data_IF_828145774227
#
_entry.id   IF_828145774227
#
_cell.length_a   1.000
_cell.length_b   1.000
_cell.length_c   1.000
_cell.angle_alpha   90.00
_cell.angle_beta   90.00
_cell.angle_gamma   90.00
#
_symmetry.space_group_name_H-M   'P 1'
#
loop_
_entity.id
_entity.type
_entity.pdbx_description
1 polymer ?
#
# COMPACT_ATOMS: atom_id res chain seq x y z
N UNK A 1 1.32 -10.30 -25.57
CA UNK A 1 2.19 -10.54 -24.28
C UNK A 1 1.44 -11.87 -23.33
N UNK A 2 2.02 -12.37 -22.41
CA UNK A 2 1.85 -13.63 -21.68
C UNK A 2 1.45 -13.00 -20.22
N UNK A 3 0.21 -12.56 -19.39
CA UNK A 3 0.56 -12.26 -18.10
C UNK A 3 0.83 -13.58 -17.77
N UNK A 4 1.39 -13.25 -15.90
CA UNK A 4 0.97 -14.59 -15.18
C UNK A 4 0.00 -15.43 -15.27
N UNK A 5 0.02 -16.39 -15.16
CA UNK A 5 -1.78 -17.52 -15.23
C UNK A 5 -2.50 -16.97 -13.82
N UNK A 6 -2.04 -16.28 -12.97
CA UNK A 6 -3.36 -15.99 -12.02
C UNK A 6 -3.41 -14.72 -12.18
N UNK A 7 -2.94 -13.78 -12.96
CA UNK A 7 -3.63 -13.07 -13.15
C UNK A 7 -4.36 -12.75 -13.96
N UNK A 8 -5.78 -11.32 -13.62
CA UNK A 8 -6.65 -11.74 -14.41
C UNK A 8 -7.20 -9.98 -15.24
N UNK A 9 -6.58 -9.83 -16.20
CA UNK A 9 -6.36 -8.15 -16.40
C UNK A 9 -8.06 -7.54 -16.84
N UNK A 10 -8.43 -6.48 -16.30
CA UNK A 10 -9.33 -6.05 -16.48
C UNK A 10 -9.70 -5.38 -17.73
N UNK A 11 -11.01 -5.81 -18.29
CA UNK A 11 -11.58 -6.30 -19.61
C UNK A 11 -11.82 -4.55 -20.23
N UNK A 12 -12.29 -3.72 -19.35
CA UNK A 12 -12.51 -2.50 -20.01
C UNK A 12 -11.50 -1.27 -19.75
N UNK A 13 -10.62 -1.95 -19.27
CA UNK A 13 -9.28 -0.90 -19.26
C UNK A 13 -8.54 -0.64 -20.10
N UNK A 14 -7.39 -0.29 -20.61
CA UNK A 14 -6.35 -0.52 -21.81
C UNK A 14 -5.03 -0.76 -20.48
N UNK A 15 -4.21 -1.44 -21.80
CA UNK A 15 -2.97 -1.07 -21.25
C UNK A 15 -1.80 0.03 -21.40
N UNK A 16 -1.39 0.26 -20.03
CA UNK A 16 -1.01 1.56 -20.51
C UNK A 16 0.95 0.97 -20.92
N UNK A 17 1.90 2.06 -21.91
CA UNK A 17 2.98 1.43 -21.98
C UNK A 17 3.94 2.54 -20.48
N UNK A 18 4.57 1.60 -20.23
CA UNK A 18 5.46 1.90 -19.22
C UNK A 18 6.95 2.73 -19.72
N UNK A 19 7.22 3.47 -19.24
CA UNK A 19 8.78 3.80 -19.80
C UNK A 19 9.61 4.19 -18.35
N UNK A 20 10.42 3.62 -18.46
CA UNK A 20 11.18 3.73 -17.30
C UNK A 20 12.21 5.25 -17.47
N UNK A 21 11.99 6.09 -16.32
CA UNK A 21 12.53 7.15 -16.19
C UNK A 21 13.16 7.31 -14.86
N UNK A 22 14.59 7.10 -14.67
CA UNK A 22 15.28 7.52 -13.47
C UNK A 22 14.81 8.95 -12.54
N UNK A 23 14.97 9.94 -13.00
CA UNK A 23 14.84 11.26 -13.11
C UNK A 23 13.03 11.33 -12.40
N UNK A 24 12.27 10.61 -12.99
CA UNK A 24 10.85 10.77 -12.54
C UNK A 24 10.80 9.68 -10.63
N UNK A 25 11.42 9.76 -9.90
CA UNK A 25 11.75 8.62 -9.19
C UNK A 25 11.43 9.47 -8.09
N UNK A 26 10.78 9.61 -7.23
CA UNK A 26 10.37 10.22 -5.85
C UNK A 26 10.63 9.51 -4.71
N UNK A 27 10.26 8.58 -4.68
CA UNK A 27 10.52 7.16 -3.30
C UNK A 27 10.83 6.20 -3.78
N UNK A 28 12.26 5.66 -3.27
CA UNK A 28 12.34 4.23 -3.52
C UNK A 28 11.70 3.60 -2.48
N UNK A 29 11.61 1.81 -2.77
CA UNK A 29 10.80 1.02 -2.05
C UNK A 29 10.94 -0.25 -1.86
N UNK A 30 12.32 -0.52 -2.95
CA UNK A 30 12.99 -2.00 -2.93
C UNK A 30 14.50 -1.47 -3.64
N UNK A 31 14.73 -2.81 -3.76
CA UNK A 31 16.18 -2.63 -4.29
C UNK A 31 17.02 -4.32 -4.12
N UNK A 32 16.99 -4.76 -4.94
CA UNK A 32 17.75 -6.39 -5.52
C UNK A 32 18.50 -6.23 -6.87
N UNK A 33 18.99 -7.80 -7.12
CA UNK A 33 19.83 -7.91 -8.12
C UNK A 33 18.92 -9.16 -8.86
N UNK A 34 18.31 -8.80 -10.13
CA UNK A 34 18.11 -10.02 -10.88
C UNK A 34 19.42 -10.63 -11.73
N UNK A 35 19.23 -11.66 -11.66
CA UNK A 35 20.01 -13.05 -12.71
C UNK A 35 19.55 -13.35 -13.32
N UNK A 36 19.84 -13.13 -14.43
CA UNK A 36 18.93 -13.64 -15.77
C UNK A 36 20.09 -14.72 -16.31
N UNK A 37 19.93 -15.48 -16.93
CA UNK A 37 20.98 -16.74 -17.27
C UNK A 37 21.42 -15.84 -18.67
N UNK A 38 20.52 -14.96 -19.56
CA UNK A 38 21.22 -14.11 -20.40
C UNK A 38 21.84 -12.73 -20.32
N UNK A 39 21.51 -12.68 -19.52
CA UNK A 39 22.11 -10.51 -18.64
C UNK A 39 23.15 -10.16 -18.31
N UNK A 40 23.13 -11.77 -17.07
CA UNK A 40 23.78 -11.80 -16.06
C UNK A 40 23.68 -10.94 -15.06
N UNK A 41 24.02 -10.42 -13.71
CA UNK A 41 23.86 -9.80 -12.71
C UNK A 41 23.75 -8.81 -12.97
N UNK A 42 22.53 -7.94 -12.37
CA UNK A 42 22.28 -6.43 -13.03
C UNK A 42 21.77 -6.34 -11.45
N UNK A 43 21.80 -5.16 -10.97
CA UNK A 43 21.45 -4.37 -9.96
C UNK A 43 19.83 -4.04 -10.30
N UNK A 44 18.79 -3.27 -9.45
CA UNK A 44 17.49 -2.85 -9.70
C UNK A 44 17.07 -2.24 -8.76
N UNK A 45 16.96 -0.96 -9.17
CA UNK A 45 16.35 0.23 -7.86
C UNK A 45 14.66 0.10 -8.76
N UNK A 46 14.18 -0.10 -7.43
CA UNK A 46 12.41 -0.14 -7.59
C UNK A 46 11.88 0.83 -7.06
N UNK A 47 11.33 2.49 -6.91
CA UNK A 47 10.48 3.21 -6.59
C UNK A 47 9.29 3.85 -7.27
N UNK A 48 8.85 4.99 -6.70
CA UNK A 48 6.88 5.19 -7.08
C UNK A 48 8.01 7.03 -7.31
N UNK A 49 6.74 7.21 -8.60
CA UNK A 49 7.05 8.48 -9.20
C UNK A 49 6.14 9.36 -8.48
N UNK A 50 5.73 10.86 -8.93
CA UNK A 50 5.33 11.88 -8.06
C UNK A 50 3.73 11.36 -8.28
N UNK A 51 2.89 10.47 -8.81
CA UNK A 51 1.81 10.28 -9.02
C UNK A 51 1.45 8.73 -8.15
N UNK A 52 2.60 8.27 -7.41
CA UNK A 52 2.58 6.99 -6.72
C UNK A 52 2.47 5.58 -7.27
N UNK A 53 3.12 5.58 -8.80
CA UNK A 53 3.34 4.56 -9.88
C UNK A 53 4.62 4.26 -9.90
N UNK A 54 4.40 2.81 -9.58
CA UNK A 54 5.72 1.94 -9.24
C UNK A 54 6.18 2.21 -10.95
N UNK A 55 7.89 2.40 -10.89
CA UNK A 55 8.74 2.35 -11.86
C UNK A 55 10.29 1.35 -11.23
N UNK A 56 10.61 0.41 -12.42
CA UNK A 56 11.89 -0.31 -12.07
C UNK A 56 12.88 0.68 -13.15
N UNK A 57 13.74 0.81 -12.44
CA UNK A 57 15.25 1.62 -13.32
C UNK A 57 16.39 0.71 -12.78
N UNK A 58 17.49 0.68 -13.23
CA UNK A 58 18.58 -0.53 -13.71
C UNK A 58 19.55 0.58 -12.39
N UNK A 59 20.35 0.04 -11.87
CA UNK A 59 21.11 0.56 -10.58
C UNK A 59 22.75 1.29 -11.66
N UNK A 60 22.51 0.89 -12.43
CA UNK A 60 23.65 2.07 -13.38
C UNK A 60 23.04 2.85 -13.42
N UNK A 61 22.09 3.28 -13.94
CA UNK A 61 21.43 4.78 -13.59
C UNK A 61 21.15 5.09 -12.18
N UNK A 62 21.67 4.93 -11.09
CA UNK A 62 21.58 5.86 -9.73
C UNK A 62 21.97 7.24 -9.74
N UNK A 63 23.06 7.36 -10.54
CA UNK A 63 23.64 9.06 -10.96
C UNK A 63 22.64 9.99 -11.23
N UNK A 64 21.42 9.66 -11.82
CA UNK A 64 19.98 10.29 -12.84
C UNK A 64 19.12 10.39 -11.75
N UNK A 65 19.16 9.67 -10.26
CA UNK A 65 17.72 9.38 -9.59
C UNK A 65 17.82 11.22 -8.66
N UNK A 66 16.96 11.46 -8.82
CA UNK A 66 16.82 12.65 -7.82
C UNK A 66 17.45 12.98 -6.04
N UNK A 67 17.97 13.81 -5.97
CA UNK A 67 18.95 14.04 -4.99
C UNK A 67 17.96 13.18 -3.50
N UNK A 68 17.00 13.29 -3.35
CA UNK A 68 15.77 12.94 -2.44
C UNK A 68 15.93 11.08 -2.36
N UNK A 69 15.80 10.50 -3.59
CA UNK A 69 15.82 9.43 -4.08
C UNK A 69 17.15 8.81 -3.84
N UNK A 70 18.43 9.45 -4.28
CA UNK A 70 19.80 8.96 -3.58
C UNK A 70 19.66 8.59 -2.02
N UNK A 71 19.80 9.95 -1.43
CA UNK A 71 19.72 9.91 0.13
C UNK A 71 18.83 8.80 0.53
N UNK A 72 17.51 8.24 0.17
CA UNK A 72 16.92 7.55 0.58
C UNK A 72 17.53 6.08 0.12
N UNK A 73 18.50 5.83 -0.31
CA UNK A 73 18.93 4.67 -1.23
C UNK A 73 20.37 4.40 -0.06
N UNK A 74 21.19 5.86 -0.03
CA UNK A 74 22.69 5.76 0.83
C UNK A 74 21.56 5.20 1.94
N UNK A 75 20.94 5.91 2.89
CA UNK A 75 20.06 5.72 4.45
C UNK A 75 19.98 4.33 4.37
N UNK A 76 19.41 3.65 3.17
CA UNK A 76 19.04 2.33 3.07
C UNK A 76 20.02 1.39 3.60
N UNK A 77 21.30 1.51 2.58
CA UNK A 77 22.57 1.04 2.81
C UNK A 77 22.96 0.89 3.87
N UNK A 78 23.56 2.16 4.30
CA UNK A 78 24.02 2.01 6.16
C UNK A 78 23.22 1.55 6.45
N UNK A 79 21.86 1.63 6.53
CA UNK A 79 21.02 1.23 7.91
C UNK A 79 20.79 -0.32 7.63
N UNK A 80 20.90 -0.98 6.90
CA UNK A 80 20.55 -2.14 6.71
C UNK A 80 21.76 -3.04 6.59
N UNK A 81 22.66 -2.44 6.20
CA UNK A 81 24.37 -3.38 6.33
C UNK A 81 24.39 -4.56 5.39
N UNK A 82 23.47 -4.51 4.32
CA UNK A 82 23.24 -5.85 3.41
C UNK A 82 23.50 -5.41 2.17
N UNK A 83 23.91 -6.05 1.74
CA UNK A 83 23.91 -5.82 -0.22
C UNK A 83 22.19 -6.56 -0.53
N UNK A 84 22.07 -5.88 -1.65
CA UNK A 84 20.60 -6.03 -2.28
C UNK A 84 20.21 -7.84 -2.44
N UNK A 85 18.89 -8.29 -2.14
CA UNK A 85 19.40 -9.95 -2.28
C UNK A 85 19.07 -10.19 -3.75
N UNK A 86 19.58 -11.37 -4.14
CA UNK A 86 19.25 -11.81 -5.54
C UNK A 86 18.31 -12.38 -6.37
N UNK A 87 17.89 -12.56 -7.14
CA UNK A 87 16.81 -13.33 -7.79
C UNK A 87 16.98 -14.03 -8.55
N UNK A 88 17.01 -15.07 -8.96
CA UNK A 88 17.47 -15.93 -10.06
C UNK A 88 15.94 -16.35 -10.68
N UNK A 89 15.26 -15.76 -11.50
CA UNK A 89 14.20 -15.21 -12.47
C UNK A 89 14.87 -15.06 -14.23
N UNK A 90 13.90 -15.74 -15.01
CA UNK A 90 13.82 -15.54 -16.82
C UNK A 90 12.85 -13.94 -17.05
N UNK A 91 11.34 -13.79 -15.80
CA UNK A 91 10.66 -13.34 -15.94
C UNK A 91 10.35 -12.75 -14.40
N UNK A 92 10.10 -11.48 -14.37
CA UNK A 92 9.64 -10.64 -13.20
C UNK A 92 8.28 -9.69 -13.57
N UNK A 93 7.36 -10.05 -12.55
CA UNK A 93 6.45 -9.10 -12.40
C UNK A 93 6.12 -8.13 -11.59
N UNK A 94 6.01 -6.86 -11.58
CA UNK A 94 5.51 -5.86 -10.17
C UNK A 94 4.20 -5.34 -10.38
N UNK A 95 4.04 -5.43 -9.23
CA UNK A 95 2.41 -6.03 -8.88
C UNK A 95 2.44 -4.63 -7.73
N UNK A 96 1.46 -3.56 -8.15
CA UNK A 96 1.08 -2.55 -7.21
C UNK A 96 -0.16 -3.04 -6.38
N UNK A 97 -0.27 -3.28 -4.88
CA UNK A 97 -1.64 -3.61 -4.03
C UNK A 97 -1.65 -3.09 -3.67
N UNK A 98 -3.59 -2.50 -4.08
CA UNK A 98 -3.72 -1.42 -3.53
C UNK A 98 -5.45 -1.88 -2.78
N UNK A 99 -5.51 -3.19 -2.97
CA UNK A 99 -6.96 -3.59 -1.81
C UNK A 99 -6.77 -5.25 -2.11
N UNK A 100 -6.79 -5.60 -1.12
CA UNK A 100 -7.33 -7.18 -0.42
C UNK A 100 -8.35 -7.52 -0.50
N UNK A 101 -9.41 -8.75 -1.07
CA UNK A 101 -10.59 -9.10 -0.59
C UNK A 101 -10.44 -10.64 -0.35
N UNK A 102 -10.49 -10.93 0.80
CA UNK A 102 -11.33 -12.35 1.23
C UNK A 102 -12.78 -12.86 0.51
N UNK A 103 -12.64 -13.77 -0.50
CA UNK A 103 -13.99 -14.11 -0.73
C UNK A 103 -15.01 -14.83 0.18
N UNK A 104 -16.13 -14.98 0.20
CA UNK A 104 -16.77 -15.24 1.26
C UNK A 104 -16.81 -16.57 1.29
N UNK A 105 -16.53 -17.79 0.63
CA UNK A 105 -16.94 -19.25 0.26
C UNK A 105 -15.43 -19.62 0.68
N UNK A 106 -14.48 -18.88 1.06
CA UNK A 106 -13.41 -19.41 1.32
C UNK A 106 -13.08 -19.80 3.04
N UNK A 107 -13.36 -20.80 2.90
CA UNK A 107 -13.22 -21.93 4.24
C UNK A 107 -11.79 -22.45 4.61
N UNK A 108 -11.02 -22.91 3.53
CA UNK A 108 -9.64 -23.35 4.13
C UNK A 108 -8.36 -22.33 4.54
N UNK A 109 -7.66 -22.98 4.97
CA UNK A 109 -6.46 -22.21 5.24
C UNK A 109 -5.44 -21.81 3.71
N UNK A 110 -5.88 -22.34 3.05
CA UNK A 110 -4.54 -21.91 2.10
C UNK A 110 -5.92 -21.37 0.10
N UNK A 111 -6.91 -20.51 0.83
CA UNK A 111 -8.10 -20.14 0.00
C UNK A 111 -7.32 -19.22 -0.86
N UNK A 112 -8.10 -18.60 -1.90
CA UNK A 112 -8.23 -17.95 -2.85
C UNK A 112 -7.99 -16.30 -2.08
N UNK A 113 -7.30 -15.70 -1.91
CA UNK A 113 -7.43 -13.88 -1.70
C UNK A 113 -6.67 -13.49 -2.85
N UNK A 114 -7.83 -12.18 -3.56
CA UNK A 114 -7.82 -11.60 -4.50
C UNK A 114 -7.16 -10.24 -4.19
N UNK A 115 -5.82 -10.24 -4.99
CA UNK A 115 -5.02 -8.73 -4.98
C UNK A 115 -5.61 -7.96 -5.91
N UNK A 116 -5.99 -6.66 -6.10
CA UNK A 116 -6.17 -6.00 -6.83
C UNK A 116 -5.09 -4.88 -7.38
N UNK A 117 -4.60 -4.53 -8.49
CA UNK A 117 -4.69 -3.04 -8.47
C UNK A 117 -3.67 -3.21 -9.86
N UNK A 118 -2.28 -2.88 -10.30
CA UNK A 118 -1.72 -2.72 -11.43
C UNK A 118 -0.52 -3.80 -11.47
N UNK A 119 -0.32 -4.77 -12.64
CA UNK A 119 0.78 -5.40 -13.21
C UNK A 119 1.63 -4.84 -13.71
N UNK A 120 2.71 -4.94 -13.98
CA UNK A 120 3.76 -4.21 -14.99
C UNK A 120 4.65 -5.17 -15.13
N UNK A 121 4.63 -5.50 -16.40
CA UNK A 121 5.88 -6.30 -16.65
C UNK A 121 5.69 -7.41 -18.15
N UNK A 122 6.16 -7.93 -18.68
CA UNK A 122 7.30 -9.06 -17.93
C UNK A 122 8.94 -8.17 -18.18
N UNK A 123 9.46 -8.21 -17.03
CA UNK A 123 10.97 -8.00 -16.91
C UNK A 123 11.81 -8.97 -16.91
N UNK A 124 12.81 -8.76 -17.73
CA UNK A 124 13.29 -7.44 -18.55
C UNK A 124 12.65 -7.99 -19.88
N UNK A 125 12.35 -6.57 -20.22
CA UNK A 125 11.75 -6.47 -20.95
C UNK A 125 11.34 -5.05 -21.74
N UNK A 126 11.40 -4.85 -23.19
CA UNK A 126 11.52 -3.59 -23.89
C UNK A 126 10.20 -2.84 -24.01
N UNK A 127 9.37 -3.73 -24.29
CA UNK A 127 7.54 -2.97 -23.86
C UNK A 127 7.28 -3.18 -22.81
N UNK A 128 7.29 -2.60 -21.70
CA UNK A 128 6.78 -2.59 -20.42
C UNK A 128 5.19 -2.24 -20.63
N UNK A 129 4.34 -2.51 -20.20
CA UNK A 129 3.02 -2.56 -19.75
C UNK A 129 2.49 -2.64 -18.31
N UNK A 130 1.33 -1.23 -17.84
CA UNK A 130 0.48 -1.60 -16.69
C UNK A 130 -0.46 -1.74 -17.21
N UNK A 131 -1.00 -3.14 -16.30
CA UNK A 131 -2.25 -3.59 -16.86
C UNK A 131 -3.10 -3.84 -15.34
N UNK A 132 -3.97 -3.06 -15.31
CA UNK A 132 -4.81 -2.61 -14.06
C UNK A 132 -5.59 -4.54 -13.73
N UNK A 133 -5.77 -5.06 -12.77
CA UNK A 133 -6.71 -5.84 -12.77
C UNK A 133 -6.52 -6.96 -11.94
N UNK A 134 -6.63 -7.68 -11.63
CA UNK A 134 -6.76 -9.10 -10.30
C UNK A 134 -5.60 -9.67 -10.10
N UNK A 135 -4.52 -10.09 -9.06
CA UNK A 135 -3.75 -11.02 -8.98
C UNK A 135 -4.62 -11.94 -7.87
N UNK A 136 -4.84 -13.42 -8.04
CA UNK A 136 -5.32 -14.52 -7.36
C UNK A 136 -3.78 -15.16 -6.60
N UNK A 137 -4.07 -14.95 -5.20
CA UNK A 137 -3.25 -15.73 -4.43
C UNK A 137 -3.81 -16.93 -3.08
N UNK A 138 -3.08 -17.74 -2.60
CA UNK A 138 -3.50 -18.37 -1.27
C UNK A 138 -3.13 -17.25 0.16
N UNK A 139 -3.83 -17.33 1.11
CA UNK A 139 -4.00 -16.50 2.24
C UNK A 139 -2.61 -16.95 2.58
N UNK A 140 -2.14 -18.12 2.91
CA UNK A 140 -0.57 -18.48 2.69
C UNK A 140 0.79 -18.04 2.39
N UNK A 141 0.22 -17.93 0.76
CA UNK A 141 1.30 -16.82 -0.17
C UNK A 141 1.43 -15.63 0.57
N UNK A 142 -0.17 -15.10 0.97
CA UNK A 142 0.13 -13.43 1.11
C UNK A 142 1.46 -13.08 2.23
N UNK A 143 0.70 -14.01 3.50
CA UNK A 143 2.04 -14.38 4.63
C UNK A 143 2.74 -14.15 3.99
N UNK A 144 3.35 -15.17 3.58
CA UNK A 144 4.99 -16.07 3.46
C UNK A 144 5.42 -14.67 2.54
N UNK A 145 4.89 -14.30 1.41
CA UNK A 145 5.31 -12.87 0.82
C UNK A 145 5.83 -12.19 1.69
N UNK A 146 5.08 -11.46 2.72
CA UNK A 146 5.79 -10.20 3.57
C UNK A 146 6.61 -10.58 4.41
N UNK A 147 5.91 -11.69 5.15
CA UNK A 147 7.04 -12.21 6.11
C UNK A 147 8.69 -12.32 6.03
N UNK A 148 8.98 -13.08 4.24
CA UNK A 148 9.78 -13.18 3.79
C UNK A 148 10.70 -11.58 3.57
N UNK A 149 9.35 -10.70 2.54
CA UNK A 149 10.12 -9.44 2.17
C UNK A 149 10.58 -8.79 3.66
N UNK A 150 9.94 -8.76 4.56
CA UNK A 150 10.13 -7.97 5.42
C UNK A 150 11.98 -8.26 6.02
N UNK A 151 12.47 -8.72 5.85
CA UNK A 151 13.66 -8.98 5.70
C UNK A 151 14.70 -7.98 4.73
N UNK A 152 14.05 -7.66 3.82
CA UNK A 152 14.60 -6.86 2.67
C UNK A 152 13.87 -5.76 2.47
N UNK A 153 13.11 -5.53 3.66
CA UNK A 153 11.97 -4.14 3.20
C UNK A 153 13.09 -2.60 3.38
N UNK A 154 12.74 -1.86 2.59
CA UNK A 154 13.34 -0.58 2.34
C UNK A 154 13.39 0.25 3.63
N UNK A 155 14.41 0.88 4.05
CA UNK A 155 14.30 1.52 5.31
C UNK A 155 14.55 2.56 5.26
N UNK A 156 13.62 3.83 5.57
CA UNK A 156 13.40 5.45 5.34
C UNK A 156 14.07 5.75 6.51
N UNK A 157 15.23 7.25 6.24
CA UNK A 157 15.75 7.60 7.41
C UNK A 157 14.37 8.43 8.17
N UNK A 158 14.68 8.38 9.89
CA UNK A 158 13.30 8.54 10.54
C UNK A 158 13.66 10.26 10.42
N UNK A 159 12.21 10.44 11.08
CA UNK A 159 11.23 11.84 10.48
C UNK A 159 11.39 12.17 11.82
N UNK A 160 11.74 13.55 11.97
CA UNK A 160 11.70 14.29 13.89
C UNK A 160 10.15 14.27 14.22
N UNK A 161 9.42 13.82 13.42
CA UNK A 161 7.83 13.97 13.63
C UNK A 161 7.32 12.75 13.84
N UNK A 162 8.14 11.54 13.62
CA UNK A 162 8.22 9.83 13.27
C UNK A 162 9.05 9.12 14.03
N UNK A 163 8.88 8.56 15.93
CA UNK A 163 9.95 7.86 16.45
C UNK A 163 10.63 7.03 15.51
N UNK A 164 9.38 6.20 15.29
CA UNK A 164 9.19 4.59 14.34
C UNK A 164 10.45 5.02 13.32
N UNK A 165 10.53 3.92 13.32
CA UNK A 165 11.32 3.30 11.94
C UNK A 165 10.24 3.01 10.81
N UNK A 166 10.92 3.68 9.69
CA UNK A 166 9.74 3.64 8.77
C UNK A 166 10.13 2.40 7.52
N UNK A 167 9.02 1.86 6.73
CA UNK A 167 9.67 0.84 6.35
C UNK A 167 8.44 0.81 4.90
N UNK A 168 9.31 0.11 3.81
CA UNK A 168 8.29 -0.06 2.84
C UNK A 168 8.83 -1.59 2.70
N UNK A 169 7.28 -2.13 2.94
CA UNK A 169 7.43 -4.03 3.10
C UNK A 169 6.78 -4.04 1.28
N UNK A 170 7.26 -5.31 1.07
CA UNK A 170 6.73 -5.70 -0.31
C UNK A 170 7.04 -7.37 -0.08
N UNK A 171 6.26 -8.07 -1.06
CA UNK A 171 6.37 -9.67 -0.93
C UNK A 171 6.58 -10.43 -2.14
N UNK A 172 7.22 -11.35 -2.17
CA UNK A 172 7.05 -12.06 -3.77
C UNK A 172 6.42 -13.24 -3.73
N UNK A 173 5.31 -12.75 -4.75
CA UNK A 173 4.46 -14.04 -4.63
C UNK A 173 4.30 -14.88 -6.01
N UNK A 174 3.44 -16.19 -6.21
CA UNK A 174 3.84 -17.09 -6.95
C UNK A 174 2.79 -16.55 -8.01
N UNK A 175 2.86 -16.36 -9.44
CA UNK A 175 1.79 -15.58 -10.30
C UNK A 175 1.47 -17.02 -11.16
N UNK A 176 2.35 -18.35 -10.90
CA UNK A 176 2.05 -19.27 -11.99
C UNK A 176 2.04 -20.49 -11.38
N UNK A 177 2.16 -21.59 -12.01
CA UNK A 177 2.30 -23.20 -11.37
C UNK A 177 3.84 -23.45 -10.68
N UNK A 178 3.91 -24.03 -9.73
CA UNK A 178 5.22 -24.20 -9.06
C UNK A 178 6.67 -25.02 -10.51
N UNK A 179 5.94 -25.45 -11.15
CA UNK A 179 6.95 -26.13 -12.00
C UNK A 179 7.37 -25.09 -13.09
N UNK A 180 6.36 -24.03 -13.28
CA UNK A 180 7.05 -23.15 -13.88
C UNK A 180 7.79 -21.92 -13.26
N UNK A 181 7.15 -21.99 -12.11
CA UNK A 181 8.29 -20.67 -11.25
C UNK A 181 9.29 -21.59 -10.83
N UNK A 182 9.66 -22.77 -10.96
CA UNK A 182 10.93 -23.44 -10.40
C UNK A 182 12.09 -23.28 -11.86
N UNK A 183 11.81 -22.45 -12.86
CA UNK A 183 12.23 -21.95 -14.22
C UNK A 183 12.30 -20.70 -13.95
N UNK A 184 12.23 -20.15 -13.21
CA UNK A 184 12.27 -18.61 -12.61
C UNK A 184 10.85 -17.71 -13.37
N UNK A 185 10.31 -18.14 -13.85
CA UNK A 185 8.76 -17.63 -14.67
C UNK A 185 7.76 -17.42 -14.02
N UNK A 186 6.87 -16.58 -14.04
CA UNK A 186 5.83 -16.12 -13.28
C UNK A 186 6.15 -15.50 -12.18
N UNK A 187 6.92 -15.29 -11.83
CA UNK A 187 7.52 -14.49 -10.12
C UNK A 187 6.17 -12.68 -10.42
N UNK A 188 5.69 -12.50 -9.48
CA UNK A 188 5.59 -11.38 -9.09
C UNK A 188 5.82 -10.98 -7.66
N UNK A 189 6.79 -9.34 -7.55
CA UNK A 189 7.41 -8.77 -6.62
C UNK A 189 5.59 -7.70 -6.29
N UNK A 190 5.41 -7.87 -4.99
CA UNK A 190 4.03 -7.43 -4.71
C UNK A 190 4.40 -6.11 -3.78
N UNK A 191 3.86 -4.75 -4.25
CA UNK A 191 3.94 -3.99 -3.30
C UNK A 191 2.95 -2.83 -2.73
N UNK A 192 2.13 -3.38 -1.52
CA UNK A 192 1.58 -2.38 -0.83
C UNK A 192 1.38 -1.01 -1.22
N UNK A 193 0.58 -0.37 -2.02
CA UNK A 193 0.67 0.91 -2.09
C UNK A 193 -0.07 1.97 -1.40
N UNK A 194 0.99 2.42 -0.94
CA UNK A 194 0.78 3.95 -0.38
C UNK A 194 -0.08 5.28 -1.40
N UNK A 195 -1.79 5.47 -0.85
CA UNK A 195 -1.76 6.77 -1.84
C UNK A 195 -0.88 8.12 -1.53
N UNK A 196 -0.72 8.56 -2.65
CA UNK A 196 -0.04 9.43 -2.89
C UNK A 196 0.02 10.50 -2.11
N UNK A 197 -0.90 11.43 -1.78
CA UNK A 197 -1.47 11.92 -0.63
C UNK A 197 -0.66 11.84 0.92
N UNK A 198 -0.57 10.45 0.95
CA UNK A 198 -0.10 10.35 2.22
C UNK A 198 1.38 9.98 1.90
N UNK A 199 2.15 10.24 0.72
CA UNK A 199 3.66 10.32 0.23
C UNK A 199 4.92 11.16 0.54
N UNK A 200 4.27 11.66 1.74
CA UNK A 200 5.03 13.30 1.86
C UNK A 200 6.06 13.05 1.73
N UNK A 201 7.32 12.31 2.43
CA UNK A 201 8.64 12.00 2.41
C UNK A 201 9.07 10.58 2.51
N UNK A 202 8.13 9.80 2.53
CA UNK A 202 8.52 8.34 2.27
C UNK A 202 7.17 7.64 2.10
N UNK A 203 7.59 6.88 1.31
CA UNK A 203 6.56 5.56 0.76
C UNK A 203 6.19 4.01 1.46
N UNK A 204 6.86 4.66 3.06
CA UNK A 204 6.59 3.70 3.78
C UNK A 204 4.82 3.38 4.06
N UNK A 205 5.16 1.95 4.64
CA UNK A 205 3.38 1.69 4.03
C UNK A 205 3.16 -0.17 5.22
N UNK A 206 4.13 0.89 6.52
CA UNK A 206 3.80 -0.11 7.89
C UNK A 206 2.64 -0.10 8.28
N UNK A 207 1.63 0.67 8.23
CA UNK A 207 -0.17 0.69 9.01
C UNK A 207 -0.90 -0.27 7.51
N UNK A 208 -0.57 0.18 6.32
CA UNK A 208 -1.40 -0.84 5.58
C UNK A 208 -0.62 -2.67 5.08
N UNK A 209 0.77 -2.52 5.74
CA UNK A 209 1.04 -4.17 6.13
C UNK A 209 0.54 -4.44 7.27
N UNK A 210 0.55 -3.80 7.96
CA UNK A 210 -0.40 -4.18 9.54
C UNK A 210 -1.99 -4.76 9.41
N UNK A 211 -2.65 -3.61 8.83
CA UNK A 211 -4.17 -4.09 8.08
C UNK A 211 -4.48 -5.63 7.39
N UNK A 212 -3.27 -5.30 6.24
CA UNK A 212 -3.38 -6.65 5.03
C UNK A 212 -3.50 -8.01 6.27
N UNK A 213 -1.79 -8.07 7.10
CA UNK A 213 -1.60 -9.20 8.01
C UNK A 213 -2.77 -9.03 8.69
N UNK A 214 -3.41 -8.25 9.70
CA UNK A 214 -4.30 -8.37 10.73
C UNK A 214 -5.72 -9.19 9.88
N UNK A 215 -6.11 -8.76 8.75
CA UNK A 215 -7.14 -9.58 8.18
C UNK A 215 -7.07 -10.65 7.64
N UNK A 216 -5.86 -11.23 6.77
CA UNK A 216 -5.22 -12.59 6.50
C UNK A 216 -5.08 -13.77 7.99
N UNK A 217 -4.88 -12.71 8.72
CA UNK A 217 -4.77 -13.83 10.23
C UNK A 217 -5.86 -13.74 10.77
N UNK A 218 -7.10 -13.09 10.83
CA UNK A 218 -8.39 -12.70 11.32
C UNK A 218 -9.29 -13.73 10.77
N UNK A 219 -9.22 -13.95 9.10
CA UNK A 219 -9.67 -15.04 8.85
C UNK A 219 -8.81 -15.92 8.97
N UNK A 220 -8.12 -16.83 8.92
CA UNK A 220 -7.37 -17.85 9.54
C UNK A 220 -7.57 -18.16 10.84
N UNK A 221 -7.71 -17.27 11.68
CA UNK A 221 -8.30 -17.95 13.11
C UNK A 221 -9.86 -18.44 12.99
N UNK A 222 -10.68 -17.31 11.92
CA UNK A 222 -12.43 -17.48 12.04
C UNK A 222 -12.08 -19.37 11.63
N UNK A 223 -11.75 -19.31 10.45
CA UNK A 223 -11.43 -20.40 9.39
C UNK A 223 -11.11 -21.99 10.46
N UNK A 224 -9.73 -21.45 11.49
CA UNK A 224 -9.71 -22.71 12.15
C UNK A 224 -10.61 -22.56 13.27
N UNK A 225 -11.33 -21.61 13.95
CA UNK A 225 -12.21 -22.10 14.91
C UNK A 225 -13.74 -23.26 14.56
N UNK A 226 -13.74 -22.30 12.95
CA UNK A 226 -15.22 -23.18 12.82
C UNK A 226 -14.77 -24.47 11.71
N UNK A 227 -14.19 -24.85 11.52
CA UNK A 227 -13.40 -26.30 11.43
C UNK A 227 -12.51 -27.24 11.80
N UNK A 228 -12.11 -26.58 13.30
CA UNK A 228 -11.30 -27.61 13.61
C UNK A 228 -9.94 -27.64 13.65
N UNK A 229 -9.28 -26.72 13.13
CA UNK A 229 -8.04 -26.48 12.58
C UNK A 229 -6.71 -26.13 13.78
N UNK A 230 -5.96 -25.80 13.32
CA UNK A 230 -4.40 -26.07 14.25
C UNK A 230 -5.01 -25.04 16.22
N UNK A 231 -4.76 -25.40 16.67
CA UNK A 231 -4.95 -24.83 18.15
C UNK A 231 -4.37 -23.40 18.47
N UNK A 232 -3.16 -23.16 18.03
CA UNK A 232 -2.24 -22.30 18.01
C UNK A 232 -3.22 -21.13 17.02
N UNK A 233 -3.52 -21.61 16.06
CA UNK A 233 -4.54 -20.16 15.21
C UNK A 233 -5.48 -19.90 16.00
N UNK A 234 -6.40 -21.16 16.47
CA UNK A 234 -8.00 -20.57 17.56
C UNK A 234 -7.62 -19.76 18.53
N UNK A 235 -6.61 -20.06 19.17
CA UNK A 235 -6.34 -19.48 20.66
C UNK A 235 -5.16 -17.92 20.12
N UNK A 236 -4.83 -17.69 18.66
CA UNK A 236 -3.96 -16.91 19.10
C UNK A 236 -4.71 -15.11 19.45
N UNK A 237 -4.04 -14.42 20.26
CA UNK A 237 -4.27 -13.26 20.47
C UNK A 237 -3.98 -12.46 19.51
N UNK A 238 -4.66 -11.79 18.66
CA UNK A 238 -4.88 -10.81 17.66
C UNK A 238 -4.66 -9.58 17.87
N UNK A 239 -3.49 -9.03 18.32
CA UNK A 239 -3.62 -7.44 18.08
C UNK A 239 -4.72 -6.59 17.25
N UNK A 240 -4.45 -5.36 17.56
CA UNK A 240 -5.10 -4.26 16.75
C UNK A 240 -3.98 -3.54 15.51
N UNK A 241 -4.12 -3.44 14.72
CA UNK A 241 -3.41 -2.25 13.54
C UNK A 241 -2.96 -0.72 14.16
N UNK A 242 -4.89 -0.07 14.35
CA UNK A 242 -4.85 0.94 15.15
C UNK A 242 -6.01 0.54 16.36
N UNK A 243 -5.67 0.64 17.54
CA UNK A 243 -6.23 0.96 18.93
C UNK A 243 -7.17 2.02 19.17
N UNK A 244 -6.80 2.97 18.01
CA UNK A 244 -7.69 4.46 18.23
C UNK A 244 -9.05 4.02 16.94
N UNK A 245 -8.91 3.25 16.12
CA UNK A 245 -9.62 2.80 15.25
C UNK A 245 -10.59 1.45 15.65
N UNK A 246 -10.02 0.72 16.79
CA UNK A 246 -11.06 -0.02 17.38
C UNK A 246 -11.76 -0.18 18.82
N UNK A 247 -11.35 1.25 18.92
CA UNK A 247 -12.06 2.56 20.10
C UNK A 247 -13.12 2.87 19.93
N UNK A 248 -12.88 3.50 18.88
CA UNK A 248 -14.25 4.31 17.72
C UNK A 248 -14.96 2.86 17.49
N UNK A 249 -14.62 1.37 16.75
CA UNK A 249 -15.58 0.44 16.19
C UNK A 249 -16.45 0.14 17.58
N UNK A 250 -16.13 0.44 18.86
CA UNK A 250 -16.54 -0.22 20.31
C UNK A 250 -17.81 0.91 20.60
N UNK A 251 -16.97 1.87 20.40
CA UNK A 251 -17.81 3.13 20.41
C UNK A 251 -19.42 3.39 19.66
N UNK A 252 -19.35 3.28 18.25
CA UNK A 252 -20.44 3.11 17.38
C UNK A 252 -21.07 1.67 18.01
N UNK A 253 -20.79 0.93 18.26
CA UNK A 253 -21.47 -0.55 18.91
C UNK A 253 -22.60 0.11 20.51
N UNK A 254 -21.87 0.86 21.09
CA UNK A 254 -22.63 1.65 22.00
C UNK A 254 -21.67 1.15 23.40
N UNK A 255 -20.67 0.73 23.07
CA UNK A 255 -19.45 0.31 24.27
C UNK A 255 -19.27 1.43 24.28
N UNK A 256 -18.69 1.56 25.99
CA UNK A 256 -17.98 3.02 26.62
C UNK A 256 -16.53 2.39 27.22
N UNK A 257 -15.36 3.22 26.32
CA UNK A 257 -13.75 2.38 26.77
C UNK A 257 -13.69 2.96 27.81
N UNK A 258 -13.08 2.30 28.78
CA UNK A 258 -11.97 3.16 30.15
C UNK A 258 -10.83 2.09 29.94
N UNK A 259 -9.99 2.53 29.78
CA UNK A 259 -8.59 1.80 29.76
C UNK A 259 -8.84 0.74 28.52
N UNK A 260 -8.50 -0.30 29.40
CA UNK A 260 -8.10 -1.97 28.52
C UNK A 260 -9.90 -2.22 28.23
N UNK A 261 -10.97 -2.02 28.73
CA UNK A 261 -11.79 -2.44 29.13
C UNK A 261 -13.31 -1.57 28.90
N UNK A 262 -13.67 -2.19 27.26
CA UNK A 262 -15.12 -1.64 27.01
C UNK A 262 -16.50 -2.14 27.39
N UNK A 263 -17.22 -1.67 28.00
CA UNK A 263 -18.58 -1.87 28.61
C UNK A 263 -19.74 -1.53 28.24
N UNK A 264 -20.80 -2.11 27.84
CA UNK A 264 -21.79 -2.05 27.15
C UNK A 264 -22.62 -1.09 27.80
N UNK A 265 -23.31 0.16 27.03
CA UNK A 265 -23.50 1.28 27.61
C UNK A 265 -25.76 0.62 28.22
N UNK A 266 -25.84 1.03 29.63
CA UNK A 266 -26.93 0.65 29.77
C UNK A 266 -27.94 1.70 29.41
N UNK A 267 -28.63 1.42 28.64
CA UNK A 267 -29.77 2.55 28.28
C UNK A 267 -30.58 3.23 29.45
N UNK A 268 -30.03 4.26 29.25
CA UNK A 268 -30.76 5.30 30.42
C UNK A 268 -32.33 5.77 29.74
N UNK A 269 -33.02 4.70 30.63
CA UNK A 269 -34.35 5.10 30.41
C UNK A 269 -35.34 4.01 31.12
N UNK A 270 -36.21 4.50 32.10
CA UNK A 270 -37.94 3.94 31.99
C UNK A 270 -38.01 2.49 33.19
N UNK A 271 -38.52 2.19 34.12
CA UNK A 271 -38.84 1.33 34.97
C UNK A 271 -38.50 0.17 34.36
N UNK A 272 -38.75 -0.68 33.20
CA UNK A 272 -38.59 -1.57 32.42
C UNK A 272 -37.03 -1.77 32.36
N UNK A 273 -36.49 -1.14 32.70
CA UNK A 273 -34.32 -1.37 32.39
C UNK A 273 -34.00 -1.77 33.49
N UNK A 274 -34.77 -1.89 34.73
CA UNK A 274 -33.89 -2.64 35.97
C UNK A 274 -34.06 -4.18 36.16
N UNK A 275 -35.19 -4.86 35.38
CA UNK A 275 -35.09 -6.48 34.80
C UNK A 275 -34.53 -6.94 34.42
N UNK A 276 -33.71 -6.21 32.75
CA UNK A 276 -32.38 -6.39 32.32
C UNK A 276 -31.43 -6.33 33.11
N UNK A 277 -30.98 -6.24 33.96
CA UNK A 277 -29.78 -5.27 34.63
C UNK A 277 -29.23 -6.84 35.14
N UNK A 278 -30.07 -8.10 35.25
CA UNK A 278 -29.54 -9.10 35.83
C UNK A 278 -28.63 -10.07 34.67
N UNK A 279 -28.43 -9.75 33.60
CA UNK A 279 -27.73 -10.21 32.73
C UNK A 279 -26.08 -9.32 32.43
N UNK A 280 -24.99 -9.78 33.06
CA UNK A 280 -23.92 -9.12 33.42
C UNK A 280 -23.46 -8.40 32.10
N UNK A 281 -23.33 -7.01 32.53
CA UNK A 281 -22.31 -5.70 31.91
C UNK A 281 -21.29 -6.76 31.02
N UNK A 282 -21.60 -6.94 29.26
CA UNK A 282 -20.59 -7.45 28.62
C UNK A 282 -19.72 -6.82 28.48
N UNK A 283 -18.98 -6.69 29.39
CA UNK A 283 -17.32 -6.75 29.52
C UNK A 283 -16.12 -7.29 28.39
N UNK A 284 -16.29 -6.18 27.56
CA UNK A 284 -14.97 -6.89 26.18
C UNK A 284 -13.67 -6.30 26.53
N UNK A 285 -12.44 -6.41 26.25
CA UNK A 285 -10.90 -6.08 26.53
C UNK A 285 -10.96 -5.51 24.98
N UNK A 286 -10.72 -4.48 25.23
CA UNK A 286 -9.76 -3.35 24.25
C UNK A 286 -8.31 -3.87 23.25
N UNK A 287 -8.27 -4.46 22.30
CA UNK A 287 -7.00 -5.56 21.91
C UNK A 287 -6.08 -4.52 21.77
N UNK A 288 -4.74 -4.40 21.89
CA UNK A 288 -3.51 -4.02 22.06
C UNK A 288 -3.23 -3.55 20.92
N UNK A 289 -2.43 -2.26 20.26
CA UNK A 289 -1.68 -2.00 19.08
C UNK A 289 -0.77 -2.62 18.72
N UNK A 290 -0.69 -3.05 17.50
CA UNK A 290 0.62 -3.53 17.54
C UNK A 290 1.45 -3.26 15.74
N UNK A 291 2.38 -3.04 15.65
CA UNK A 291 3.30 -2.55 14.62
C UNK A 291 3.33 -3.70 13.58
N UNK A 292 3.85 -3.87 12.13
CA UNK A 292 3.68 -3.97 11.21
C UNK A 292 4.72 -5.37 11.43
N UNK A 293 6.18 -4.69 11.87
CA UNK A 293 7.00 -6.06 12.43
C UNK A 293 6.65 -7.38 13.77
N UNK A 294 5.60 -6.77 14.30
CA UNK A 294 5.11 -7.72 15.19
C UNK A 294 3.89 -7.96 14.97
N UNK A 295 2.96 -8.08 13.84
CA UNK A 295 2.25 -8.18 12.68
C UNK A 295 2.90 -9.48 11.97
N UNK A 296 4.24 -9.09 11.22
CA UNK A 296 5.39 -10.12 10.64
C UNK A 296 5.59 -11.30 11.54
N UNK A 297 6.05 -11.35 12.64
CA UNK A 297 6.30 -12.23 13.88
C UNK A 297 4.79 -13.38 14.26
N UNK A 298 3.90 -12.76 14.12
CA UNK A 298 2.41 -13.37 14.25
C UNK A 298 2.36 -14.36 12.93
N UNK A 299 2.57 -13.82 11.92
CA UNK A 299 2.10 -14.20 10.62
C UNK A 299 3.72 -15.79 10.34
N UNK A 300 4.55 -15.14 10.87
CA UNK A 300 5.73 -16.13 10.62
C UNK A 300 5.17 -17.21 11.54
N UNK A 301 4.52 -17.12 12.90
CA UNK A 301 3.85 -17.92 13.47
C UNK A 301 2.72 -19.05 13.07
N UNK A 302 1.86 -18.32 12.29
CA UNK A 302 1.03 -19.10 11.28
C UNK A 302 1.41 -19.42 10.61
N UNK A 303 2.30 -19.40 9.89
CA UNK A 303 2.72 -20.03 8.82
C UNK A 303 3.46 -21.57 9.04
N UNK A 304 3.63 -21.35 10.59
CA UNK A 304 4.49 -22.83 11.49
C UNK A 304 3.72 -23.80 11.69
N UNK A 305 2.27 -23.56 11.27
CA UNK A 305 1.30 -24.02 12.11
C UNK A 305 0.52 -24.72 11.05
N UNK A 306 0.21 -23.48 9.53
CA UNK A 306 -0.39 -23.79 8.75
C UNK A 306 -0.80 -25.21 8.20
N UNK A 307 -1.37 -25.93 7.87
CA UNK A 307 -1.90 -27.52 7.12
C UNK A 307 -1.62 -26.79 5.43
N UNK A 308 -0.26 -27.61 5.06
CA UNK A 308 0.06 -28.13 4.02
C UNK A 308 1.06 -26.80 3.34
N UNK A 309 1.77 -26.40 4.33
CA UNK A 309 2.49 -24.81 4.45
C UNK A 309 3.91 -25.27 4.94
N UNK A 310 5.14 -25.13 3.89
CA UNK A 310 5.19 -24.46 2.63
C UNK A 310 4.64 -25.70 1.60
N UNK A 311 3.55 -24.81 0.69
CA UNK A 311 3.28 -25.43 -0.47
C UNK A 311 4.41 -25.71 -1.32
N UNK A 312 4.47 -26.20 -2.70
CA UNK A 312 5.42 -26.49 -3.66
C UNK A 312 5.68 -25.42 -4.76
N UNK A 313 4.62 -24.22 -4.54
CA UNK A 313 4.61 -23.05 -5.26
C UNK A 313 5.44 -21.95 -4.22
N UNK A 314 5.15 -22.18 -2.97
CA UNK A 314 6.29 -21.27 -1.99
C UNK A 314 7.68 -22.02 -1.88
N UNK A 315 7.95 -23.39 -2.15
CA UNK A 315 9.43 -23.83 -2.25
C UNK A 315 10.28 -23.85 -3.34
N UNK A 316 8.81 -23.77 -4.64
CA UNK A 316 9.94 -23.05 -5.93
C UNK A 316 10.30 -21.47 -5.38
N UNK A 317 9.38 -20.57 -5.63
CA UNK A 317 9.33 -19.37 -5.46
C UNK A 317 10.69 -19.24 -4.01
N UNK A 318 11.22 -19.67 -3.15
CA UNK A 318 12.06 -19.25 -2.32
C UNK A 318 13.47 -19.79 -2.56
N UNK A 319 13.68 -21.17 -3.12
CA UNK A 319 14.07 -21.93 -4.01
C UNK A 319 15.51 -20.89 -5.24
N UNK A 320 14.70 -19.68 -5.55
CA UNK A 320 15.19 -18.58 -6.44
C UNK A 320 15.52 -17.74 -5.76
N UNK A 321 15.50 -17.17 -4.28
CA UNK A 321 15.80 -16.36 -3.29
C UNK A 321 17.37 -16.58 -2.89
N UNK A 322 18.45 -15.48 -2.93
CA UNK A 322 19.30 -15.91 -2.16
C UNK A 322 20.25 -14.25 -1.68
N UNK A 323 20.94 -14.44 -0.59
CA UNK A 323 21.35 -12.96 0.33
C UNK A 323 22.29 -12.52 -0.84
N UNK A 324 22.68 -10.79 -0.81
CA UNK A 324 22.95 -10.50 -1.82
C UNK A 324 24.80 -10.74 -1.73
N UNK A 325 24.97 -11.15 -0.37
CA UNK A 325 26.52 -11.82 0.29
C UNK A 325 26.55 -13.22 -0.71
N UNK A 326 26.45 -13.92 -1.22
CA UNK A 326 25.77 -15.13 -1.58
C UNK A 326 27.09 -15.20 -2.77
N UNK A 327 27.90 -15.98 -3.27
CA UNK A 327 28.55 -16.31 -4.85
C UNK A 327 27.45 -16.59 -5.80
N UNK A 328 27.97 -15.98 -7.15
CA UNK A 328 26.70 -16.61 -8.40
C UNK A 328 26.67 -17.75 -8.25
N UNK A 329 25.91 -18.11 -8.46
CA UNK A 329 25.38 -19.62 -9.26
C UNK A 329 26.53 -19.85 -10.45
N UNK A 330 27.77 -20.60 -10.89
CA UNK A 330 28.35 -20.83 -11.85
C UNK A 330 27.38 -21.59 -12.39
N UNK A 331 26.36 -21.92 -13.02
CA UNK A 331 25.64 -22.86 -13.35
C UNK A 331 26.90 -23.21 -15.16
N UNK A 332 27.28 -24.40 -14.74
CA UNK A 332 28.21 -24.72 -15.65
C UNK A 332 27.63 -24.70 -17.23
N UNK A 333 28.27 -24.20 -18.31
CA UNK A 333 27.96 -24.66 -19.54
C UNK A 333 27.74 -25.65 -20.02
N UNK A 334 26.34 -25.78 -20.56
CA UNK A 334 25.66 -26.50 -21.42
C UNK A 334 25.20 -26.63 -22.30
N UNK A 335 26.17 -27.67 -23.59
CA UNK A 335 26.61 -27.00 -24.92
C UNK A 335 25.14 -27.15 -25.49
N UNK A 336 25.02 -25.69 -26.05
CA UNK A 336 23.70 -25.08 -27.00
C UNK A 336 24.25 -26.36 -28.09
N UNK A 337 22.72 -26.98 -28.22
CA UNK A 337 22.18 -27.96 -29.41
C UNK A 337 21.64 -26.46 -30.06
N UNK A 338 21.95 -26.54 -31.81
CA UNK A 338 21.27 -25.75 -32.41
C UNK A 338 19.73 -26.96 -32.95
N UNK A 339 18.81 -25.63 -32.60
CA UNK A 339 17.15 -25.99 -33.10
C UNK A 339 16.67 -24.86 -34.13
N UNK A 340 17.01 -25.60 -34.93
CA UNK A 340 16.39 -25.81 -36.60
C UNK A 340 14.69 -25.35 -36.11
N UNK A 341 14.32 -23.98 -36.49
CA UNK A 341 13.02 -24.17 -36.38
C UNK A 341 12.65 -23.53 -37.64
N UNK A 342 11.47 -24.80 -37.93
CA UNK A 342 10.56 -24.54 -38.76
C UNK A 342 9.68 -23.47 -38.69
N UNK A 343 8.86 -22.39 -39.74
CA UNK A 343 7.78 -21.73 -39.29
C UNK A 343 6.69 -22.32 -39.68
N UNK A 344 5.82 -22.20 -38.01
CA UNK A 344 4.54 -23.08 -38.48
C UNK A 344 3.33 -21.51 -38.68
N UNK A 345 2.86 -21.55 -39.80
CA UNK A 345 1.71 -20.41 -39.88
C UNK A 345 0.23 -20.74 -39.34
N UNK A 346 0.11 -19.43 -38.68
CA UNK A 346 -1.05 -19.28 -37.46
C UNK A 346 -2.06 -18.74 -38.32
N UNK A 347 -3.16 -19.59 -38.13
CA UNK A 347 -4.66 -19.11 -38.83
C UNK A 347 -5.42 -18.04 -38.34
N UNK A 348 -5.67 -17.44 -38.86
CA UNK A 348 -6.38 -16.07 -37.89
C UNK A 348 -7.71 -16.43 -37.56
N UNK A 349 -8.15 -16.08 -36.58
CA UNK A 349 -9.26 -15.89 -36.37
C UNK A 349 -10.07 -14.83 -36.65
N UNK A 350 -11.42 -14.05 -37.01
CA UNK A 350 -11.82 -12.97 -37.28
C UNK A 350 -11.67 -12.12 -35.81
N UNK A 351 -12.12 -10.51 -35.90
CA UNK A 351 -11.85 -9.51 -35.06
C UNK A 351 -13.26 -9.85 -34.41
N UNK A 352 -13.19 -9.57 -33.16
CA UNK A 352 -14.92 -9.43 -32.30
C UNK A 352 -15.33 -8.13 -32.30
N UNK A 353 -16.43 -7.71 -32.29
CA UNK A 353 -16.88 -6.44 -32.26
C UNK A 353 -16.19 -5.33 -31.30
N UNK A 354 -15.96 -4.26 -31.04
CA UNK A 354 -15.57 -3.72 -30.40
C UNK A 354 -16.45 -3.00 -29.01
N UNK A 355 -16.48 -3.34 -27.71
CA UNK A 355 -16.83 -2.81 -26.50
C UNK A 355 -17.09 -1.09 -26.61
N UNK A 356 -18.01 -0.32 -25.86
CA UNK A 356 -18.08 0.77 -25.90
C UNK A 356 -17.20 1.92 -25.23
N UNK A 357 -17.46 2.88 -25.47
CA UNK A 357 -15.88 3.67 -24.87
C UNK A 357 -16.13 3.57 -23.15
N UNK A 358 -15.11 3.57 -22.66
CA UNK A 358 -14.41 3.67 -21.42
C UNK A 358 -14.59 4.81 -20.55
N UNK A 359 -15.83 4.78 -19.63
CA UNK A 359 -15.52 6.32 -18.59
C UNK A 359 -14.20 5.94 -17.73
N UNK A 360 -13.50 7.39 -18.06
CA UNK A 360 -12.34 7.19 -16.75
C UNK A 360 -12.52 7.48 -15.01
N UNK A 361 -11.48 6.66 -14.44
CA UNK A 361 -11.16 6.96 -12.96
C UNK A 361 -12.31 6.07 -12.10
N UNK A 362 -12.94 4.97 -12.80
CA UNK A 362 -13.53 4.06 -11.70
C UNK A 362 -13.55 2.80 -11.80
N UNK A 363 -12.79 2.22 -12.60
CA UNK A 363 -12.35 0.93 -12.55
C UNK A 363 -12.43 0.30 -11.05
N UNK A 364 -11.90 0.15 -10.11
CA UNK A 364 -11.89 -0.31 -9.42
C UNK A 364 -13.70 -0.65 -8.55
N UNK A 365 -14.24 0.92 -8.92
CA UNK A 365 -15.68 0.42 -8.55
C UNK A 365 -16.37 -0.53 -9.41
N UNK A 366 -16.09 -0.12 -10.93
CA UNK A 366 -16.58 -1.66 -11.89
C UNK A 366 -16.35 -2.93 -11.17
N UNK A 367 -14.92 -3.11 -10.96
CA UNK A 367 -14.86 -4.70 -10.55
C UNK A 367 -15.44 -4.76 -9.28
N UNK A 368 -15.29 -3.77 -8.29
CA UNK A 368 -16.32 -4.11 -7.27
C UNK A 368 -17.54 -4.90 -7.46
N UNK A 369 -18.32 -4.01 -7.98
CA UNK A 369 -19.24 -3.93 -8.16
C UNK A 369 -19.81 -5.14 -9.09
N UNK A 370 -19.01 -5.68 -9.93
CA UNK A 370 -18.76 -7.07 -10.85
C UNK A 370 -18.83 -8.09 -9.67
N UNK A 371 -18.50 -8.26 -8.86
CA UNK A 371 -18.19 -8.93 -7.75
C UNK A 371 -18.99 -9.00 -6.63
N UNK A 372 -20.23 -7.71 -6.53
CA UNK A 372 -20.55 -7.99 -5.48
C UNK A 372 -22.09 -8.93 -5.65
N UNK A 373 -22.54 -9.83 -5.17
CA UNK A 373 -23.54 -11.01 -5.23
C UNK A 373 -24.88 -10.39 -5.54
N UNK A 374 -25.55 -10.51 -6.56
CA UNK A 374 -27.38 -10.18 -6.61
C UNK A 374 -28.16 -10.86 -5.53
N UNK A 375 -27.89 -10.44 -4.33
CA UNK A 375 -29.16 -10.69 -3.22
C UNK A 375 -28.29 -11.55 -2.31
N UNK A 376 -28.01 -11.12 -0.76
CA UNK A 376 -27.70 -11.53 0.01
C UNK A 376 -26.23 -11.32 0.70
N UNK A 377 -26.49 -10.58 2.07
CA UNK A 377 -26.75 -10.40 3.75
C UNK A 377 -25.19 -11.29 4.00
N UNK A 378 -24.28 -11.39 3.55
CA UNK A 378 -22.70 -11.20 4.15
C UNK A 378 -21.89 -10.50 3.40
N UNK A 379 -21.05 -10.15 3.71
CA UNK A 379 -20.30 -8.69 3.31
C UNK A 379 -18.87 -9.65 3.32
N UNK A 380 -17.94 -9.27 1.90
CA UNK A 380 -17.04 -9.54 1.75
C UNK A 380 -15.63 -9.01 2.39
N UNK A 381 -15.16 -9.30 3.40
CA UNK A 381 -13.92 -8.79 3.88
C UNK A 381 -12.65 -7.89 3.19
N UNK A 382 -12.97 -6.91 3.03
CA UNK A 382 -11.98 -6.10 2.01
C UNK A 382 -11.13 -4.86 3.09
N UNK A 383 -9.44 -5.27 2.78
CA UNK A 383 -9.03 -4.29 3.37
C UNK A 383 -8.26 -3.05 2.11
N UNK A 384 -8.63 -1.77 2.40
CA UNK A 384 -8.20 -0.77 0.92
C UNK A 384 -7.24 -0.01 1.48
N UNK A 385 -6.60 0.23 0.69
CA UNK A 385 -4.93 1.11 1.28
C UNK A 385 -5.98 2.85 0.94
N UNK A 386 -6.77 2.61 -0.27
CA UNK A 386 -7.84 4.16 0.30
C UNK A 386 -8.19 4.61 1.68
N UNK A 387 -8.18 5.43 2.57
CA UNK A 387 -9.28 5.78 3.54
C UNK A 387 -10.62 5.63 2.66
N UNK A 388 -11.48 4.77 3.34
CA UNK A 388 -12.70 5.32 3.09
C UNK A 388 -13.45 6.68 4.10
N UNK A 389 -13.28 7.74 3.13
CA UNK A 389 -13.85 9.00 3.49
C UNK A 389 -15.10 8.69 3.35
N UNK A 390 -15.80 8.60 4.71
CA UNK A 390 -17.63 8.79 4.63
C UNK A 390 -18.41 9.74 4.07
N UNK A 391 -19.22 9.30 2.93
CA UNK A 391 -19.57 10.75 2.46
C UNK A 391 -20.41 11.43 3.39
N UNK A 392 -19.83 12.85 3.51
CA UNK A 392 -20.68 13.67 4.10
C UNK A 392 -21.89 13.65 4.19
N UNK A 393 -22.81 13.62 5.33
CA UNK A 393 -24.25 14.27 5.12
C UNK A 393 -24.62 14.50 4.53
N UNK A 394 -25.54 14.37 3.69
CA UNK A 394 -26.32 15.62 2.59
C UNK A 394 -26.42 16.87 3.88
N UNK A 395 -25.48 18.08 3.24
CA UNK A 395 -25.53 19.51 4.20
C UNK A 395 -26.85 19.95 3.61
N UNK A 396 -28.24 19.66 4.89
CA UNK A 396 -29.03 20.68 4.73
C UNK A 396 -28.37 22.12 5.95
N UNK A 397 -27.80 22.99 5.03
CA UNK A 397 -27.83 24.32 5.86
C UNK A 397 -27.24 25.06 5.18
N UNK A 398 -27.83 26.47 4.71
CA UNK A 398 -26.96 26.69 3.36
C UNK A 398 -27.09 28.22 4.64
N UNK A 399 -26.40 28.01 5.46
CA UNK A 399 -25.18 29.38 6.01
C UNK A 399 -23.80 28.81 6.40
N UNK A 400 -23.22 29.83 6.22
CA UNK A 400 -21.89 29.72 6.44
C UNK A 400 -21.51 30.00 7.55
N UNK A 401 -20.85 29.21 8.53
CA UNK A 401 -20.34 29.42 9.82
C UNK A 401 -19.90 30.49 10.44
N UNK A 402 -20.28 31.10 11.53
CA UNK A 402 -20.46 32.68 12.15
C UNK A 402 -18.53 33.21 12.21
N UNK A 403 -17.56 32.05 12.28
CA UNK A 403 -16.10 32.66 12.67
C UNK A 403 -15.58 32.83 10.76
N UNK A 404 -16.46 32.89 9.79
CA UNK A 404 -15.64 33.83 8.17
C UNK A 404 -16.65 35.23 8.29
N UNK A 405 -17.83 35.66 9.43
CA UNK A 405 -17.85 37.06 9.08
C UNK A 405 -16.55 37.82 9.72
N UNK A 406 -15.28 37.17 10.01
CA UNK A 406 -14.56 38.38 10.88
C UNK A 406 -13.79 38.62 9.54
N UNK A 407 -13.81 37.63 8.01
CA UNK A 407 -12.49 38.28 7.01
C UNK A 407 -12.82 38.91 5.96
N UNK A 408 -14.25 39.51 5.85
CA UNK A 408 -14.82 39.96 4.83
C UNK A 408 -15.51 41.52 4.96
N UNK A 409 -14.29 42.57 4.62
CA UNK A 409 -14.63 43.74 4.64
C UNK A 409 -13.57 44.00 3.59
N UNK A 410 -13.56 44.21 2.06
CA UNK A 410 -12.79 44.58 1.21
C UNK A 410 -14.06 45.90 0.64
N UNK A 411 -13.36 47.02 0.50
CA UNK A 411 -14.58 48.05 -0.10
C UNK A 411 -14.60 47.84 -1.43
N UNK A 412 -15.81 48.28 -1.60
CA UNK A 412 -16.22 48.57 -3.23
C UNK A 412 -15.37 49.11 -3.95
N UNK A 413 -15.00 48.59 -5.23
CA UNK A 413 -14.41 49.42 -6.37
C UNK A 413 -15.62 50.42 -7.32
N UNK A 414 -15.35 51.40 -7.64
CA UNK A 414 -16.09 52.23 -8.03
C UNK A 414 -15.32 51.85 -9.43
N UNK A 415 -16.57 52.74 -10.36
CA UNK A 415 -15.96 52.79 -12.51
C UNK A 415 -14.51 53.10 -12.96
N UNK A 416 -14.43 53.07 -14.24
CA UNK A 416 -13.50 53.57 -15.76
C UNK A 416 -14.87 54.13 -15.65
N UNK A 417 -14.10 55.47 -16.72
CA UNK A 417 -13.00 55.53 -17.50
C UNK A 417 -12.69 56.28 -18.00
N UNK A 418 -11.46 56.49 -18.28
CA UNK A 418 -10.91 57.64 -19.85
C UNK A 418 -9.51 57.74 -19.85
N UNK A 419 -8.73 57.81 -21.15
CA UNK A 419 -7.34 57.83 -21.52
C UNK A 419 -6.45 59.05 -21.57
N UNK A 420 -5.39 58.75 -20.62
CA UNK A 420 -4.33 59.90 -21.30
C UNK A 420 -2.98 59.90 -20.67
N UNK A 421 -1.76 59.45 -21.09
CA UNK A 421 -0.46 59.71 -21.07
C UNK A 421 0.03 61.06 -21.61
N UNK A 422 0.96 61.88 -21.46
CA UNK A 422 2.46 60.92 -20.93
C UNK A 422 2.99 62.08 -19.74
N UNK A 423 4.30 61.62 -19.27
CA UNK A 423 5.71 61.90 -18.98
C UNK A 423 6.05 62.87 -17.42
N UNK A 424 7.27 62.99 -17.08
CA UNK A 424 8.17 63.40 -16.50
C UNK A 424 8.06 63.53 -15.02
N UNK A 425 9.50 62.76 -14.39
CA UNK A 425 10.08 63.34 -12.95
C UNK A 425 11.52 64.21 -13.39
N UNK A 426 11.75 64.94 -12.38
CA UNK A 426 11.79 64.86 -10.80
C UNK A 426 11.67 66.41 -10.24
N UNK A 427 12.26 66.58 -9.56
CA UNK A 427 12.66 66.13 -8.09
C UNK A 427 12.93 67.05 -6.91
N UNK A 428 12.82 66.14 -5.47
CA UNK A 428 13.35 67.25 -4.03
C UNK A 428 12.51 67.73 -3.60
N UNK A 429 13.18 66.86 -1.86
CA UNK A 429 13.59 67.42 -0.91
C UNK A 429 12.28 67.91 0.05
N UNK A 430 11.77 67.25 0.95
CA UNK A 430 12.02 68.05 2.78
C UNK A 430 11.59 67.57 4.01
N UNK A 431 12.83 67.50 4.61
CA UNK A 431 12.61 66.99 5.62
C UNK A 431 11.39 67.09 6.75
N UNK A 432 10.83 66.25 7.70
CA UNK A 432 10.27 66.67 8.80
C UNK A 432 9.15 64.98 9.30
N UNK A 433 9.52 64.43 10.58
CA UNK A 433 10.00 64.58 12.05
C UNK A 433 9.25 63.43 12.43
N UNK A 434 10.23 62.46 12.91
CA UNK A 434 9.05 61.28 13.83
C UNK A 434 9.05 61.98 15.53
N UNK A 435 7.50 61.07 15.54
CA UNK A 435 7.12 60.81 16.78
C UNK A 435 7.56 59.60 17.73
N UNK A 436 8.22 59.54 18.71
CA UNK A 436 8.87 58.22 19.54
C UNK A 436 7.35 57.52 19.77
N UNK A 437 7.61 56.27 19.74
CA UNK A 437 6.95 55.16 20.66
C UNK A 437 7.06 55.18 21.85
N UNK A 438 5.37 54.91 22.06
CA UNK A 438 5.25 54.97 23.82
C UNK A 438 5.40 53.16 24.25
N UNK A 439 5.89 52.86 24.98
CA UNK A 439 6.35 51.73 25.86
C UNK A 439 4.70 50.74 25.75
N UNK A 440 4.88 49.64 25.05
CA UNK A 440 4.10 48.36 24.83
C UNK A 440 4.35 47.86 25.92
N UNK A 441 3.15 47.40 26.94
CA UNK A 441 2.97 46.61 28.14
C UNK A 441 3.65 45.60 27.11
N UNK A 442 4.81 44.46 27.89
CA UNK A 442 4.57 43.08 27.73
C UNK A 442 3.10 42.66 27.70
N UNK A 443 2.81 41.66 27.13
CA UNK A 443 1.77 40.91 27.16
C UNK A 443 1.85 39.56 27.96
N UNK A 444 0.68 39.64 29.16
CA UNK A 444 0.96 38.63 30.32
C UNK A 444 1.55 37.54 30.37
N UNK A 445 1.45 36.92 28.91
CA UNK A 445 1.63 35.43 29.03
C UNK A 445 3.23 35.11 28.78
N UNK A 446 4.07 36.39 29.36
CA UNK A 446 5.53 36.22 29.39
C UNK A 446 6.20 36.25 30.55
N UNK A 447 5.39 35.66 31.52
CA UNK A 447 5.86 35.76 33.06
C UNK A 447 6.00 34.59 33.61
N UNK A 448 6.24 33.55 32.75
CA UNK A 448 6.28 31.86 33.49
C UNK A 448 7.66 31.39 32.89
N UNK A 449 8.35 32.08 32.05
CA UNK A 449 9.47 31.53 32.17
C UNK A 449 10.88 32.09 33.15
N UNK A 450 10.58 32.77 34.34
CA UNK A 450 11.62 33.05 35.27
C UNK A 450 11.17 32.25 36.31
N UNK A 451 11.37 30.87 36.87
CA UNK A 451 11.62 30.33 37.80
C UNK A 451 12.40 28.73 37.63
#
# INVERSE_FOLDING_TARGET
>A
MSHPRYFVPHAATPAEPVRPDASALVNVVDTFRLEVRYLGEQEWIIGLDAVGQLLAVPGRDRAQLPASAQAQLAHHEVTSGRSPRRIAAHELFFFTVELVEHPEEAEGANDPVYLYGNLIGPWPGEELKRVPGQLTVSRGAVLAGLVHGAADAFIYAPDAEIKTLQRSYHGLLPGDRPEVIAEGRGLVLAYPAVPEELQTRSAANDRLVADILYAVLTQLQENAREHSGPELLRLMELPVPSRIQAIADLETRGYEVNGDVAILRKPRGGLVGKLAGLLSAEKVKVPQEATAAEFVELARRALGVLPGWPNDAESALRALIRPGNSAPVRTGIVPSLPLTSTPVVQKSIPPRPPPAPARPNDWMKDFLDAHTPPGGTKKAKISRSRPNIPALPPKKSNQPPEWLADFGSAPAAPAAPTASAPKKAPPREKKAKAPEPEPQQKPDWMKDFDS
#
